data_IF_348354437591
#
_entry.id   IF_348354437591
#
_cell.length_a   1.000
_cell.length_b   1.000
_cell.length_c   1.000
_cell.angle_alpha   90.00
_cell.angle_beta   90.00
_cell.angle_gamma   90.00
#
_symmetry.space_group_name_H-M   'P 1'
#
loop_
_entity.id
_entity.type
_entity.pdbx_description
1 polymer ?
#
# COMPACT_ATOMS: atom_id res chain seq x y z
N UNK A 1 8.78 10.37 18.43
CA UNK A 1 10.02 10.41 17.65
C UNK A 1 9.13 10.82 16.05
N UNK A 2 9.81 10.30 14.75
CA UNK A 2 8.93 10.48 13.73
C UNK A 2 9.13 9.49 12.74
N UNK A 3 7.94 8.82 12.78
CA UNK A 3 8.12 7.24 11.75
C UNK A 3 7.13 7.80 10.43
N UNK A 4 7.66 7.18 9.68
CA UNK A 4 7.43 7.10 8.05
C UNK A 4 7.10 6.35 7.70
N UNK A 5 6.11 5.87 6.52
CA UNK A 5 5.40 4.20 6.04
C UNK A 5 5.55 5.19 4.63
N UNK A 6 6.33 4.55 3.16
CA UNK A 6 6.22 4.35 2.32
C UNK A 6 5.33 3.48 1.71
N UNK A 7 3.77 3.44 1.17
CA UNK A 7 3.33 2.16 0.45
C UNK A 7 3.02 2.33 -0.92
N UNK A 8 3.22 1.03 -1.88
CA UNK A 8 3.69 0.77 -3.14
C UNK A 8 2.28 0.23 -2.86
N UNK A 9 1.36 1.11 -3.82
CA UNK A 9 0.29 0.21 -4.50
C UNK A 9 -0.18 0.23 -5.49
N UNK A 10 -1.07 -0.47 -6.21
CA UNK A 10 -1.37 -0.46 -7.96
C UNK A 10 -1.41 0.37 -8.68
N UNK A 11 -1.77 1.65 -8.01
CA UNK A 11 -1.97 3.04 -8.81
C UNK A 11 -1.27 3.95 -8.28
N UNK A 12 -0.39 3.82 -7.68
CA UNK A 12 0.32 4.75 -6.86
C UNK A 12 0.95 4.75 -5.78
N UNK A 13 2.21 5.27 -5.62
CA UNK A 13 3.10 5.72 -4.64
C UNK A 13 2.73 6.39 -3.28
N UNK A 14 2.49 6.36 -2.17
CA UNK A 14 1.96 6.91 -0.87
C UNK A 14 2.88 7.11 0.49
N UNK A 15 3.45 8.37 1.03
CA UNK A 15 3.81 8.86 1.60
C UNK A 15 3.06 8.83 2.93
N UNK A 16 3.51 8.74 4.59
CA UNK A 16 2.69 9.55 5.67
C UNK A 16 4.07 9.63 6.47
N UNK A 17 3.95 10.81 7.13
CA UNK A 17 4.94 10.94 8.08
C UNK A 17 4.04 11.45 9.32
N UNK A 18 4.47 10.65 10.42
CA UNK A 18 3.73 11.36 11.28
C UNK A 18 4.86 11.31 13.16
N UNK A 19 4.15 12.43 14.06
CA UNK A 19 5.28 12.32 15.23
C UNK A 19 4.23 11.44 16.11
N UNK A 20 5.13 10.70 16.39
CA UNK A 20 4.76 9.41 17.22
C UNK A 20 5.13 9.74 18.60
N UNK A 21 3.99 9.81 20.08
CA UNK A 21 4.48 9.07 21.14
C UNK A 21 3.89 8.30 21.78
N UNK A 22 3.87 7.59 23.21
CA UNK A 22 3.45 7.04 23.82
C UNK A 22 1.68 6.75 23.73
N UNK A 23 1.50 8.20 23.82
CA UNK A 23 -0.31 8.15 23.71
C UNK A 23 -0.75 8.41 22.26
N UNK A 24 0.03 8.83 21.34
CA UNK A 24 -1.11 9.86 20.20
C UNK A 24 0.16 10.03 18.78
N UNK A 25 -0.14 9.51 17.87
CA UNK A 25 0.40 9.51 16.70
C UNK A 25 -0.07 10.96 15.34
N UNK A 26 0.70 12.10 15.66
CA UNK A 26 0.06 13.25 15.04
C UNK A 26 0.44 12.97 13.31
N UNK A 27 -0.36 13.25 12.36
CA UNK A 27 0.20 13.03 10.94
C UNK A 27 1.12 14.62 10.67
N UNK A 28 2.14 14.91 10.37
CA UNK A 28 2.71 15.67 10.15
C UNK A 28 3.08 15.92 8.65
N UNK A 29 2.89 14.98 8.03
CA UNK A 29 3.01 15.02 6.36
C UNK A 29 2.62 13.88 5.12
N UNK A 30 2.16 13.97 4.50
CA UNK A 30 1.28 12.98 3.56
C UNK A 30 1.70 13.57 1.80
N UNK A 31 2.28 12.87 1.46
CA UNK A 31 2.30 13.01 -0.16
C UNK A 31 1.56 11.85 -0.88
N UNK A 32 1.93 11.43 -2.30
CA UNK A 32 1.04 10.46 -3.55
C UNK A 32 1.40 11.28 -4.73
N UNK A 33 1.97 9.95 -5.24
CA UNK A 33 2.54 10.05 -6.80
C UNK A 33 1.46 9.22 -7.28
N UNK A 34 1.73 9.59 -8.59
CA UNK A 34 0.62 8.18 -9.39
C UNK A 34 1.95 7.69 -10.03
N UNK A 35 1.32 5.89 -10.13
CA UNK A 35 2.41 5.27 -10.43
C UNK A 35 1.32 3.88 -10.36
N UNK A 36 0.92 3.56 -11.82
CA UNK A 36 0.52 2.85 -12.49
C UNK A 36 1.38 1.59 -12.75
N UNK A 37 1.70 0.63 -11.93
CA UNK A 37 2.26 -0.61 -12.29
C UNK A 37 2.08 -1.29 -12.55
N UNK A 38 0.49 -1.60 -13.35
CA UNK A 38 -0.08 -2.39 -14.11
C UNK A 38 0.60 -2.32 -15.62
N UNK A 39 0.66 -0.62 -15.75
CA UNK A 39 1.24 -0.43 -16.84
C UNK A 39 2.44 -1.39 -17.63
N UNK A 40 3.26 -1.20 -16.63
CA UNK A 40 4.55 -2.08 -16.70
C UNK A 40 4.60 -3.44 -16.43
N UNK A 41 3.59 -4.07 -16.27
CA UNK A 41 3.78 -5.84 -16.51
C UNK A 41 3.80 -6.38 -17.54
N UNK A 42 4.60 -7.31 -17.90
CA UNK A 42 4.91 -8.27 -18.73
C UNK A 42 4.48 -9.75 -18.39
N UNK A 43 3.56 -9.99 -18.89
CA UNK A 43 2.35 -11.09 -17.80
C UNK A 43 2.10 -10.89 -16.71
N UNK A 44 2.76 -11.35 -15.39
CA UNK A 44 2.56 -11.15 -14.07
C UNK A 44 3.85 -10.83 -13.65
N UNK A 45 4.51 -10.51 -14.54
CA UNK A 45 6.04 -10.16 -14.12
C UNK A 45 6.43 -8.39 -13.97
N UNK A 46 6.80 -7.61 -13.23
CA UNK A 46 6.89 -5.96 -13.36
C UNK A 46 8.48 -6.10 -14.28
N UNK A 47 8.25 -5.61 -15.65
CA UNK A 47 9.44 -5.34 -16.25
C UNK A 47 10.58 -4.40 -15.65
N UNK A 48 11.50 -4.68 -16.33
CA UNK A 48 13.06 -3.52 -15.84
C UNK A 48 12.91 -2.15 -16.03
N UNK A 49 11.65 -1.54 -17.16
CA UNK A 49 11.60 -0.49 -17.02
C UNK A 49 10.58 -0.21 -15.74
N UNK A 50 9.60 -1.03 -15.25
CA UNK A 50 8.46 -1.32 -14.38
C UNK A 50 9.45 -0.79 -12.67
N UNK A 51 10.22 -1.60 -12.88
CA UNK A 51 11.60 -1.62 -11.67
C UNK A 51 11.88 -0.51 -11.14
N UNK A 52 12.58 -0.11 -12.56
CA UNK A 52 13.71 1.21 -12.47
C UNK A 52 12.38 2.79 -11.93
N UNK A 53 11.10 2.78 -12.72
CA UNK A 53 10.05 3.60 -12.29
C UNK A 53 9.84 3.37 -10.77
N UNK A 54 10.31 2.62 -10.19
CA UNK A 54 9.57 2.15 -8.66
C UNK A 54 10.93 2.69 -7.89
N UNK A 55 11.68 1.97 -8.37
CA UNK A 55 12.86 2.67 -7.33
C UNK A 55 13.33 4.13 -7.81
N UNK A 56 12.66 5.22 -8.71
CA UNK A 56 12.76 6.00 -9.02
C UNK A 56 12.18 6.72 -7.81
N UNK A 57 10.58 6.15 -7.96
CA UNK A 57 9.71 6.93 -7.13
C UNK A 57 9.74 6.67 -5.38
N UNK A 58 10.50 5.39 -4.94
CA UNK A 58 10.84 5.56 -3.98
C UNK A 58 12.23 6.11 -3.36
N UNK A 59 12.84 6.38 -4.50
CA UNK A 59 13.86 6.76 -3.92
C UNK A 59 13.66 9.14 -3.73
N UNK A 60 12.65 9.32 -4.75
CA UNK A 60 11.76 10.84 -4.26
C UNK A 60 11.10 10.63 -2.84
N UNK A 61 10.49 9.44 -2.52
CA UNK A 61 9.96 9.75 -1.42
C UNK A 61 11.10 9.80 -0.21
N UNK A 62 11.72 8.67 -0.31
CA UNK A 62 13.16 8.30 0.78
C UNK A 62 13.64 10.22 1.17
N UNK A 63 13.79 10.81 -0.32
CA UNK A 63 14.61 12.18 -0.10
C UNK A 63 13.85 12.77 0.78
N UNK A 64 12.50 13.12 0.75
CA UNK A 64 11.32 14.01 1.23
C UNK A 64 11.34 13.36 2.97
N UNK A 65 11.90 11.77 3.24
CA UNK A 65 11.36 11.70 4.57
C UNK A 65 12.90 12.04 5.22
N UNK A 66 14.01 12.08 4.49
CA UNK A 66 14.98 12.69 5.38
C UNK A 66 15.05 14.18 5.42
N UNK A 67 14.42 15.11 4.24
CA UNK A 67 14.14 16.32 4.24
C UNK A 67 14.00 16.74 5.48
N UNK A 68 12.52 15.53 6.28
CA UNK A 68 11.50 15.65 7.27
C UNK A 68 12.20 15.93 8.75
N UNK A 69 13.31 14.60 8.60
CA UNK A 69 14.16 14.15 9.96
C UNK A 69 13.33 13.10 10.13
N UNK A 70 12.45 12.53 9.07
CA UNK A 70 12.60 10.75 9.34
C UNK A 70 13.21 10.03 10.49
N UNK A 71 12.81 9.43 11.60
CA UNK A 71 14.01 8.72 12.27
C UNK A 71 13.89 7.00 11.71
N UNK A 72 12.40 6.18 11.33
CA UNK A 72 12.19 5.60 11.18
C UNK A 72 11.27 5.51 9.97
N UNK A 73 11.66 4.76 9.10
CA UNK A 73 11.08 4.31 7.98
C UNK A 73 10.47 3.25 7.12
N UNK A 74 9.85 2.63 7.22
CA UNK A 74 8.93 1.13 6.38
C UNK A 74 8.67 1.61 5.15
N UNK A 75 9.29 0.46 3.82
CA UNK A 75 8.79 0.44 2.64
C UNK A 75 8.07 -0.82 2.41
N UNK A 76 6.34 -0.56 2.36
CA UNK A 76 5.47 -1.77 2.54
C UNK A 76 5.14 -1.74 1.15
N UNK A 77 4.91 -3.01 0.47
CA UNK A 77 3.98 -2.94 -0.82
C UNK A 77 2.87 -4.42 -0.02
N UNK A 78 1.99 -3.93 -1.19
CA UNK A 78 0.58 -4.57 -1.18
C UNK A 78 0.23 -5.44 -2.58
N UNK A 79 -1.07 -5.99 -2.54
CA UNK A 79 -1.78 -6.98 -3.82
C UNK A 79 -0.80 -6.71 -4.93
N UNK A 80 -0.25 -5.63 -5.55
CA UNK A 80 0.18 -5.86 -6.52
C UNK A 80 1.39 -6.66 -6.94
N UNK A 81 2.22 -5.40 -5.74
CA UNK A 81 3.48 -6.93 -5.75
C UNK A 81 3.60 -7.78 -5.61
N UNK A 82 2.26 -8.57 -4.09
CA UNK A 82 2.19 -9.79 -4.11
C UNK A 82 1.61 -10.97 -4.73
N UNK A 83 1.33 -10.30 -5.90
CA UNK A 83 0.84 -11.17 -6.96
C UNK A 83 2.07 -11.05 -8.27
N UNK A 84 2.96 -10.30 -8.00
CA UNK A 84 3.60 -10.36 -9.24
C UNK A 84 5.13 -11.49 -9.37
N UNK A 85 4.98 -12.35 -9.89
CA UNK A 85 5.61 -13.20 -10.32
C UNK A 85 7.50 -13.25 -9.94
N UNK A 86 8.02 -11.97 -10.12
CA UNK A 86 8.93 -11.64 -10.34
C UNK A 86 9.35 -10.71 -8.67
N UNK A 87 8.79 -10.79 -7.91
CA UNK A 87 9.05 -10.35 -6.87
C UNK A 87 10.25 -9.99 -6.26
N UNK A 88 10.57 -11.52 -5.76
CA UNK A 88 12.04 -11.07 -5.18
C UNK A 88 13.11 -10.48 -5.75
N UNK A 89 12.81 -10.61 -7.20
CA UNK A 89 13.89 -9.58 -7.63
C UNK A 89 13.65 -8.32 -7.81
N UNK A 90 12.31 -7.52 -7.73
CA UNK A 90 11.40 -6.55 -7.53
C UNK A 90 12.07 -5.99 -5.89
N UNK A 91 11.89 -7.01 -5.05
CA UNK A 91 12.13 -6.53 -3.72
C UNK A 91 14.30 -6.49 -3.74
N UNK A 92 15.03 -7.61 -4.17
CA UNK A 92 16.51 -7.03 -4.39
C UNK A 92 17.01 -5.84 -4.94
N UNK A 93 16.24 -5.44 -6.51
CA UNK A 93 16.37 -4.43 -6.99
C UNK A 93 16.17 -2.96 -5.76
N UNK A 94 14.99 -2.99 -5.27
CA UNK A 94 14.39 -2.07 -4.10
C UNK A 94 15.96 -2.19 -2.88
N UNK A 95 16.17 -3.22 -2.74
CA UNK A 95 17.27 -3.16 -1.08
C UNK A 95 18.44 -2.36 -1.74
N UNK A 96 18.91 -3.27 -3.30
CA UNK A 96 20.11 -2.39 -3.67
C UNK A 96 20.43 -0.88 -3.54
N UNK A 97 19.17 -1.14 -4.62
CA UNK A 97 19.19 0.57 -4.89
C UNK A 97 18.73 1.77 -3.91
N UNK A 98 17.90 1.57 -3.07
CA UNK A 98 17.30 2.52 -2.27
C UNK A 98 17.74 2.08 -0.89
N UNK A 99 18.27 0.97 -0.46
CA UNK A 99 18.87 0.49 1.06
C UNK A 99 17.75 0.02 2.05
N UNK A 100 16.42 0.13 1.30
CA UNK A 100 14.95 -0.21 2.38
C UNK A 100 15.10 -1.73 1.89
N UNK A 101 14.87 -2.33 2.69
CA UNK A 101 14.01 -3.74 2.80
C UNK A 101 12.69 -3.26 2.67
N UNK A 102 11.84 -3.67 1.79
CA UNK A 102 10.49 -3.76 1.59
C UNK A 102 9.48 -5.12 2.16
N UNK A 103 8.52 -4.55 3.14
CA UNK A 103 7.87 -5.26 3.87
C UNK A 103 6.81 -5.75 3.08
N UNK A 104 6.31 -6.87 2.41
CA UNK A 104 5.21 -7.06 1.99
C UNK A 104 4.17 -7.57 2.78
N UNK A 105 2.86 -7.05 3.00
CA UNK A 105 2.35 -7.12 3.38
C UNK A 105 0.87 -8.25 2.66
N UNK A 106 0.26 -9.35 3.59
CA UNK A 106 -0.84 -10.24 3.02
C UNK A 106 -1.94 -9.28 3.31
N UNK A 107 -2.53 -9.73 2.52
CA UNK A 107 -4.27 -9.38 2.81
C UNK A 107 -5.16 -8.85 4.12
N UNK A 108 -5.09 -10.04 4.64
CA UNK A 108 -5.38 -10.08 6.14
C UNK A 108 -4.42 -8.94 7.10
N UNK A 109 -3.10 -8.82 7.12
CA UNK A 109 -2.80 -7.75 7.50
C UNK A 109 -3.49 -5.92 6.80
N UNK A 110 -3.48 -5.95 5.54
CA UNK A 110 -3.89 -4.93 5.31
C UNK A 110 -4.87 -4.60 5.44
N UNK A 111 -6.04 -5.95 5.94
CA UNK A 111 -7.89 -5.37 6.00
C UNK A 111 -7.44 -4.92 7.80
N UNK A 112 -6.47 -5.72 8.78
CA UNK A 112 -6.13 -5.02 9.95
C UNK A 112 -6.39 -3.55 9.78
N UNK A 113 -5.05 -3.61 9.13
CA UNK A 113 -4.34 -1.99 9.14
C UNK A 113 -5.62 -0.85 8.82
N UNK A 114 -6.54 -0.82 7.82
CA UNK A 114 -7.92 -0.75 7.40
C UNK A 114 -8.61 -0.09 8.91
N UNK A 115 -8.90 -1.28 9.08
CA UNK A 115 -9.57 -1.20 10.69
C UNK A 115 -9.11 -0.91 11.57
N UNK A 116 -7.81 -0.81 12.08
CA UNK A 116 -6.86 -0.12 12.95
C UNK A 116 -7.52 1.57 12.48
N UNK A 117 -6.96 1.84 11.27
CA UNK A 117 -7.07 3.02 10.75
C UNK A 117 -8.49 4.06 11.08
N UNK A 118 -9.40 3.20 10.96
CA UNK A 118 -10.78 3.46 10.68
C UNK A 118 -11.67 2.87 11.87
N UNK A 119 -11.77 2.40 12.80
CA UNK A 119 -12.01 2.05 14.75
C UNK A 119 -12.54 3.07 14.87
N UNK A 120 -12.73 4.48 14.63
CA UNK A 120 -13.22 5.43 15.43
C UNK A 120 -14.59 5.46 14.87
N UNK A 121 -14.85 4.98 13.95
CA UNK A 121 -16.15 4.52 12.94
C UNK A 121 -17.00 3.70 13.77
N UNK A 122 -16.05 2.51 14.53
CA UNK A 122 -17.11 1.52 15.43
C UNK A 122 -17.77 2.08 16.44
N UNK A 123 -17.99 3.31 16.74
CA UNK A 123 -19.32 4.19 17.63
C UNK A 123 -20.65 3.87 16.68
N UNK A 124 -20.28 3.48 15.02
CA UNK A 124 -21.71 3.76 14.23
C UNK A 124 -22.34 2.31 15.17
N UNK A 125 -23.42 1.57 15.04
CA UNK A 125 -24.07 0.16 15.59
C UNK A 125 -24.17 -0.64 14.34
N UNK A 126 -23.44 -1.59 14.11
CA UNK A 126 -23.26 -2.10 12.77
C UNK A 126 -22.48 -1.87 11.48
N UNK A 127 -21.13 -1.52 11.54
CA UNK A 127 -20.62 -0.32 10.58
C UNK A 127 -20.17 -1.18 9.69
N UNK A 128 -19.65 -1.44 8.59
CA UNK A 128 -18.70 -2.03 8.06
C UNK A 128 -17.86 -0.89 6.81
N UNK A 129 -16.37 -0.97 6.44
CA UNK A 129 -15.47 -0.52 5.81
C UNK A 129 -15.24 -1.53 4.59
N UNK A 130 -15.50 -0.66 3.60
CA UNK A 130 -15.08 -1.10 2.54
C UNK A 130 -13.39 -0.50 1.91
N UNK A 131 -12.66 -0.95 1.87
CA UNK A 131 -11.40 -0.64 0.98
C UNK A 131 -11.16 -1.14 -0.31
N UNK A 132 -11.66 -0.23 -1.50
CA UNK A 132 -11.79 -0.75 -2.47
C UNK A 132 -10.92 -0.01 -3.70
N UNK A 133 -9.60 -1.17 -4.08
CA UNK A 133 -8.14 -1.29 -4.11
C UNK A 133 -8.09 -1.36 -5.46
N UNK A 134 -7.29 -1.04 -6.03
CA UNK A 134 -6.69 -1.87 -7.24
C UNK A 134 -6.52 -3.02 -8.01
N UNK A 135 -6.33 -3.26 -6.79
CA UNK A 135 -5.55 -4.88 -7.17
C UNK A 135 -5.83 -5.97 -6.06
N UNK A 136 -6.80 -4.80 -4.76
CA UNK A 136 -7.81 -5.75 -3.87
C UNK A 136 -8.82 -5.31 -3.49
N UNK A 137 -9.92 -5.80 -2.46
CA UNK A 137 -10.75 -5.16 -1.52
C UNK A 137 -10.72 -5.70 -0.78
N UNK A 138 -10.69 -4.90 0.52
CA UNK A 138 -10.47 -5.42 1.87
C UNK A 138 -12.21 -4.99 2.70
N UNK A 139 -12.84 -5.67 3.23
CA UNK A 139 -13.71 -6.27 4.06
C UNK A 139 -13.82 -5.75 5.69
N UNK A 140 -13.76 -4.75 6.39
CA UNK A 140 -13.67 -5.05 7.80
C UNK A 140 -15.44 -5.22 8.26
N UNK A 141 -15.71 -6.11 9.34
CA UNK A 141 -16.30 -5.52 10.26
C UNK A 141 -16.46 -4.45 11.42
N UNK A 142 -16.41 -3.36 11.16
CA UNK A 142 -16.57 -2.16 12.74
C UNK A 142 -16.87 -2.50 13.97
N UNK A 143 -17.66 -3.54 14.55
CA UNK A 143 -18.50 -3.73 15.50
C UNK A 143 -17.90 -4.44 16.30
N UNK A 144 -16.86 -5.46 15.44
CA UNK A 144 -15.98 -6.43 16.74
C UNK A 144 -14.36 -6.60 16.16
N UNK A 145 -13.41 -6.69 17.38
CA UNK A 145 -11.98 -6.60 16.87
C UNK A 145 -11.85 -7.68 16.92
N UNK A 146 -12.41 -7.98 15.93
CA UNK A 146 -12.03 -9.51 15.44
C UNK A 146 -11.18 -9.97 14.31
N UNK A 147 -10.30 -10.10 13.69
CA UNK A 147 -9.59 -10.34 12.78
C UNK A 147 -9.82 -11.61 11.95
N UNK A 148 -10.92 -12.69 12.26
CA UNK A 148 -11.67 -12.87 11.81
C UNK A 148 -13.13 -12.93 10.72
N UNK A 149 -13.28 -11.47 11.19
CA UNK A 149 -14.62 -10.56 10.50
C UNK A 149 -13.75 -9.82 9.20
N UNK A 150 -12.56 -9.78 8.89
CA UNK A 150 -11.93 -9.29 8.09
C UNK A 150 -10.90 -10.27 6.79
N UNK A 151 -11.46 -9.42 6.13
CA UNK A 151 -11.58 -10.55 4.86
C UNK A 151 -10.66 -9.24 3.59
N UNK A 152 -9.64 -9.88 2.89
CA UNK A 152 -8.75 -9.21 1.68
C UNK A 152 -9.69 -10.33 0.62
N UNK A 153 -10.13 -9.92 -0.40
CA UNK A 153 -10.45 -10.22 -2.08
C UNK A 153 -9.25 -10.32 -2.34
N UNK A 154 -8.64 -11.03 -3.31
CA UNK A 154 -7.62 -10.65 -4.62
C UNK A 154 -8.57 -10.17 -6.11
N UNK A 155 -9.32 -9.21 -5.80
CA UNK A 155 -9.33 -8.74 -7.01
C UNK A 155 -9.78 -7.54 -7.01
N UNK A 156 -9.46 -6.28 -7.52
CA UNK A 156 -9.62 -4.89 -7.81
C UNK A 156 -10.41 -4.37 -8.80
N UNK A 157 -10.47 -3.34 -8.36
CA UNK A 157 -10.87 -2.28 -9.93
C UNK A 157 -10.41 -2.49 -11.11
N UNK A 158 -8.84 -2.92 -11.27
CA UNK A 158 -8.35 -2.78 -12.30
C UNK A 158 -8.84 -4.67 -12.93
N UNK A 159 -8.85 -5.45 -12.27
CA UNK A 159 -9.84 -6.94 -12.40
C UNK A 159 -11.07 -6.39 -13.08
N UNK A 160 -11.92 -5.63 -12.13
CA UNK A 160 -13.41 -5.79 -12.52
C UNK A 160 -13.65 -4.84 -13.94
N UNK A 161 -13.20 -3.85 -13.95
CA UNK A 161 -12.62 -2.99 -15.29
C UNK A 161 -12.34 -4.18 -16.68
N UNK A 162 -11.13 -4.95 -16.34
CA UNK A 162 -10.91 -5.88 -17.47
C UNK A 162 -12.27 -6.81 -17.74
N UNK A 163 -12.89 -7.17 -17.11
CA UNK A 163 -13.62 -8.41 -17.06
C UNK A 163 -15.02 -7.20 -17.74
N UNK A 164 -15.61 -6.37 -17.33
CA UNK A 164 -17.15 -5.95 -17.49
C UNK A 164 -16.87 -4.52 -18.00
N UNK A 165 -15.75 -3.72 -18.43
CA UNK A 165 -15.47 -3.14 -19.05
C UNK A 165 -15.23 -3.60 -20.81
N UNK A 166 -16.31 -3.81 -21.51
CA UNK A 166 -15.87 -4.24 -23.26
C UNK A 166 -15.16 -3.23 -24.06
N UNK A 167 -16.20 -1.91 -23.76
CA UNK A 167 -15.16 -0.51 -24.54
C UNK A 167 -16.32 0.20 -23.61
N UNK A 168 -15.39 1.77 -23.45
CA UNK A 168 -16.26 2.80 -23.46
C UNK A 168 -16.03 3.65 -24.94
N UNK A 169 -17.80 3.78 -25.47
CA UNK A 169 -17.97 4.33 -26.92
C UNK A 169 -17.26 5.54 -26.56
#
# INVERSE_FOLDING_TARGET
>A
MKYSVIDISSSSISMIAADVTANAAEIVYKDRASLTLLHYLEGKSLSARGIDKLVEAVMVMKGKCVSLGVDILYLIATASLRAAENFEQVRAELLERTGLPVNLIDGPTEAYCDYIANRFYSSYERAALLDIGGASIEVCDLSEDNRENMISLDVGIFDLHKKFVKEIH
#
